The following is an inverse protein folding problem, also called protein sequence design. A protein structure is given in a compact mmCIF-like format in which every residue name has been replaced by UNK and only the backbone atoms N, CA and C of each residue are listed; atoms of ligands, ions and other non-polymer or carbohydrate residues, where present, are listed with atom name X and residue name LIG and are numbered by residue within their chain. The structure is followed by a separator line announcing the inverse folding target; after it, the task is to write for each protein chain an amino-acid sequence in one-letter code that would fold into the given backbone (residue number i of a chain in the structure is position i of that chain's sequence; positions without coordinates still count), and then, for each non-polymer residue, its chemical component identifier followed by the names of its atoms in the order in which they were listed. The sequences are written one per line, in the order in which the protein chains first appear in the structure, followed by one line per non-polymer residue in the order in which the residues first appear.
data_IF_798691579090
#
_entry.id   IF_798691579090
#
_cell.length_a   1.000
_cell.length_b   1.000
_cell.length_c   1.000
_cell.angle_alpha   90.00
_cell.angle_beta   90.00
_cell.angle_gamma   90.00
#
_symmetry.space_group_name_H-M   'P 1'
#
loop_
_entity.id
_entity.type
_entity.pdbx_description
1 polymer ?
#
# COMPACT_ATOMS: atom_id res chain seq x y z
N UNK A 1 6.41 4.57 8.13
CA UNK A 1 5.90 3.61 6.70
C UNK A 1 4.89 2.64 7.36
N UNK A 2 3.98 2.34 6.52
CA UNK A 2 2.78 1.86 6.41
C UNK A 2 3.10 0.45 5.78
N UNK A 3 2.59 -0.34 5.85
CA UNK A 3 3.35 -1.68 5.33
C UNK A 3 1.78 -2.71 5.25
N UNK A 4 2.13 -2.85 3.64
CA UNK A 4 0.67 -4.41 2.96
C UNK A 4 1.21 -5.21 2.80
N UNK A 5 0.77 -6.41 2.87
CA UNK A 5 1.24 -7.57 2.95
C UNK A 5 0.06 -8.35 2.10
N UNK A 6 0.04 -8.99 1.05
CA UNK A 6 -1.27 -9.49 0.39
C UNK A 6 -0.91 -10.93 0.36
N UNK A 7 -1.72 -11.73 -0.43
CA UNK A 7 -2.04 -12.84 -0.01
C UNK A 7 -1.66 -14.14 -1.38
N UNK A 8 -2.14 -15.24 -1.57
CA UNK A 8 -2.19 -15.86 -3.42
C UNK A 8 -3.25 -15.17 -3.77
N UNK A 9 -4.29 -14.82 -3.20
CA UNK A 9 -5.39 -14.44 -4.14
C UNK A 9 -5.05 -12.43 -4.46
N UNK A 10 -6.15 -12.78 -6.18
CA UNK A 10 -5.89 -10.90 -6.33
C UNK A 10 -6.31 -9.97 -5.01
N UNK A 11 -5.06 -9.28 -4.49
CA UNK A 11 -5.74 -8.36 -3.62
C UNK A 11 -5.38 -6.73 -4.56
N UNK A 12 -5.82 -5.90 -3.43
CA UNK A 12 -6.28 -4.23 -3.99
C UNK A 12 -5.60 -3.63 -2.56
N UNK A 13 -4.78 -3.12 -3.01
CA UNK A 13 -4.39 -1.76 -1.78
C UNK A 13 -4.46 -0.77 -2.85
N UNK A 14 -4.44 0.42 -1.87
CA UNK A 14 -4.54 1.83 -2.26
C UNK A 14 -3.45 2.56 -0.97
N UNK A 15 -2.68 3.62 -1.22
CA UNK A 15 -1.43 4.04 -0.42
C UNK A 15 -2.79 5.29 0.08
N UNK A 16 -3.20 5.62 1.53
CA UNK A 16 -3.61 6.42 1.94
C UNK A 16 -3.23 7.12 3.05
N UNK A 17 -3.85 8.33 3.48
CA UNK A 17 -3.50 9.32 4.58
C UNK A 17 -4.20 8.53 5.81
N UNK A 18 -2.97 8.50 6.76
CA UNK A 18 -3.51 8.36 7.98
C UNK A 18 -3.19 9.29 8.79
N UNK A 19 -4.17 9.54 10.20
CA UNK A 19 -4.07 9.94 11.56
C UNK A 19 -5.45 10.52 11.59
N UNK A 20 -5.51 10.99 12.40
CA UNK A 20 -6.59 11.70 13.39
C UNK A 20 -7.22 12.50 11.98
N UNK A 21 -8.58 13.01 11.99
CA UNK A 21 -9.24 13.28 10.66
C UNK A 21 -8.99 14.53 10.41
N UNK A 22 -8.60 15.77 10.95
CA UNK A 22 -8.01 16.69 10.54
C UNK A 22 -6.22 16.94 9.98
N UNK A 23 -5.53 15.73 10.98
CA UNK A 23 -4.61 15.89 10.90
C UNK A 23 -4.19 14.59 10.19
N UNK A 24 -4.79 14.26 9.01
CA UNK A 24 -4.47 12.99 8.32
C UNK A 24 -3.17 13.49 7.03
N UNK A 25 -2.05 12.88 6.84
CA UNK A 25 -1.23 13.31 5.92
C UNK A 25 -0.80 11.94 5.33
N UNK A 26 -0.03 11.76 4.35
CA UNK A 26 0.34 11.21 3.04
C UNK A 26 1.27 10.27 4.27
N UNK A 27 1.23 8.83 4.19
CA UNK A 27 2.56 8.13 4.44
C UNK A 27 3.42 7.61 3.59
N UNK A 28 4.71 6.91 3.39
CA UNK A 28 5.27 5.78 2.66
C UNK A 28 4.55 4.40 3.07
N UNK A 29 4.28 3.89 1.97
CA UNK A 29 4.22 2.55 2.19
C UNK A 29 5.24 1.53 1.28
N UNK A 30 4.97 0.46 2.23
CA UNK A 30 5.74 -0.84 1.74
C UNK A 30 4.81 -1.57 1.68
N UNK A 31 4.69 -2.04 0.30
CA UNK A 31 3.54 -2.92 -0.06
C UNK A 31 4.09 -4.71 -0.64
N UNK A 32 3.72 -5.62 -0.63
CA UNK A 32 3.71 -6.69 -1.31
C UNK A 32 2.75 -7.79 -1.37
N UNK A 33 2.56 -7.79 -2.85
CA UNK A 33 1.34 -8.78 -3.70
C UNK A 33 0.97 -10.07 -3.30
N UNK A 34 2.42 -10.50 -2.99
CA UNK A 34 2.23 -12.01 -3.28
C UNK A 34 1.50 -12.53 -4.38
N UNK A 35 1.16 -14.18 -4.37
CA UNK A 35 0.83 -14.72 -5.76
C UNK A 35 -0.79 -14.00 -5.45
N UNK A 36 -0.65 -14.16 -7.26
CA UNK A 36 -2.37 -13.52 -7.90
C UNK A 36 -2.20 -12.17 -8.45
N UNK A 37 -3.03 -11.75 -9.39
CA UNK A 37 -3.28 -10.69 -10.15
C UNK A 37 -3.31 -9.22 -8.97
N UNK A 38 -2.62 -9.00 -8.37
CA UNK A 38 -2.52 -7.69 -7.59
C UNK A 38 -2.40 -6.20 -8.34
N UNK A 39 -3.55 -5.21 -7.22
CA UNK A 39 -3.37 -4.05 -7.90
C UNK A 39 -2.69 -3.29 -6.77
N UNK A 40 -1.71 -2.88 -6.64
CA UNK A 40 -1.35 -2.13 -5.53
C UNK A 40 -0.74 -0.95 -6.19
N UNK A 41 -1.62 0.15 -5.57
CA UNK A 41 -1.35 1.64 -6.02
C UNK A 41 -0.83 2.50 -4.75
N UNK A 42 0.25 3.17 -5.19
CA UNK A 42 1.21 3.91 -4.37
C UNK A 42 0.30 5.48 -4.45
N UNK A 43 1.11 6.33 -3.21
CA UNK A 43 0.54 7.16 -2.72
C UNK A 43 1.78 8.42 -3.51
N UNK A 44 1.88 10.18 -3.15
CA UNK A 44 2.85 10.91 -3.33
C UNK A 44 4.05 11.27 -2.47
N UNK A 45 4.23 10.40 -1.97
CA UNK A 45 4.97 9.40 -0.98
C UNK A 45 6.39 8.38 -1.43
N UNK A 46 7.27 8.67 -0.90
CA UNK A 46 8.32 7.78 -1.26
C UNK A 46 7.61 6.23 -0.83
N UNK A 47 7.12 5.21 -1.45
CA UNK A 47 6.38 4.07 -1.71
C UNK A 47 7.32 3.28 -2.38
N UNK A 48 7.18 1.74 -1.82
CA UNK A 48 7.78 0.59 -2.25
C UNK A 48 7.10 -0.32 -2.45
N UNK A 49 6.71 -0.97 -3.80
CA UNK A 49 5.89 -1.84 -4.05
C UNK A 49 6.86 -2.97 -4.78
N UNK A 50 6.72 -4.43 -4.23
CA UNK A 50 7.09 -5.37 -4.47
C UNK A 50 5.63 -6.18 -5.39
N UNK A 51 5.77 -6.82 -6.42
CA UNK A 51 5.10 -7.40 -7.14
C UNK A 51 6.03 -8.88 -7.14
N UNK A 52 4.94 -9.79 -7.48
CA UNK A 52 5.40 -11.61 -7.58
C UNK A 52 4.55 -11.96 -9.04
#
# INVERSE_FOLDING_TARGET
MGTYTGNDFNNKFEAHKEGWWIFKKWKSWKMSGNGGNDTLIGGPKNDTIYGW
#
